data_IF_418100922728
#
_entry.id   IF_418100922728
#
_cell.length_a   1.000
_cell.length_b   1.000
_cell.length_c   1.000
_cell.angle_alpha   90.00
_cell.angle_beta   90.00
_cell.angle_gamma   90.00
#
_symmetry.space_group_name_H-M   'P 1'
#
loop_
_entity.id
_entity.type
_entity.pdbx_description
1 polymer ?
#
# COMPACT_ATOMS: atom_id res chain seq x y z
N UNK A 1 -2.27 -0.11 2.47
CA UNK A 1 -2.22 -1.23 3.68
C UNK A 1 -3.48 -2.43 3.08
N UNK A 2 -3.46 -3.02 2.49
CA UNK A 2 -4.79 -3.78 2.08
C UNK A 2 -4.95 -5.09 3.75
N UNK A 3 -6.41 -4.62 3.99
CA UNK A 3 -6.23 -5.96 4.94
C UNK A 3 -6.46 -7.38 5.06
N UNK A 4 -6.36 -7.84 3.77
CA UNK A 4 -6.04 -9.07 3.02
C UNK A 4 -4.63 -9.83 3.59
N UNK A 5 -3.85 -8.38 3.91
CA UNK A 5 -2.16 -8.85 3.94
C UNK A 5 -2.38 -9.21 5.22
N UNK A 6 -2.73 -8.83 6.46
CA UNK A 6 -2.50 -9.10 7.95
C UNK A 6 -3.64 -10.35 8.11
N UNK A 7 -4.46 -10.70 7.54
CA UNK A 7 -5.41 -12.47 7.85
C UNK A 7 -4.53 -12.90 8.04
N UNK A 8 -4.96 -14.47 8.32
CA UNK A 8 -4.57 -15.54 8.79
C UNK A 8 -4.22 -16.38 7.39
N UNK A 9 -2.88 -17.09 7.00
CA UNK A 9 -2.31 -18.11 5.94
C UNK A 9 -3.75 -18.77 5.72
N UNK A 10 -3.48 -19.37 4.60
CA UNK A 10 -5.03 -19.78 3.94
C UNK A 10 -5.04 -21.45 4.29
N UNK A 11 -3.54 -22.06 4.66
CA UNK A 11 -3.76 -23.76 5.22
C UNK A 11 -3.75 -23.63 6.58
N UNK A 12 -3.39 -22.53 7.34
CA UNK A 12 -2.56 -22.95 8.76
C UNK A 12 -3.22 -21.81 9.23
N UNK A 13 -3.97 -20.82 8.72
CA UNK A 13 -4.40 -19.71 10.00
C UNK A 13 -3.04 -18.81 10.68
N UNK A 14 -2.21 -18.89 10.36
CA UNK A 14 -0.48 -17.94 10.85
C UNK A 14 -0.63 -16.34 10.51
N UNK A 15 -0.27 -15.41 11.15
CA UNK A 15 -0.41 -14.25 10.87
C UNK A 15 0.33 -14.24 9.38
N UNK A 16 -0.30 -14.13 7.86
CA UNK A 16 0.70 -13.61 6.69
C UNK A 16 1.45 -13.34 6.73
N UNK A 17 1.50 -11.67 7.75
CA UNK A 17 2.32 -10.83 8.06
C UNK A 17 2.97 -10.75 9.65
N UNK A 18 3.99 -11.53 9.60
CA UNK A 18 4.53 -11.34 10.99
C UNK A 18 5.13 -9.93 11.36
N UNK A 19 4.93 -10.14 12.82
CA UNK A 19 5.68 -8.76 13.46
C UNK A 19 6.99 -7.94 12.86
N UNK A 20 8.21 -9.35 12.52
CA UNK A 20 9.43 -8.32 11.69
C UNK A 20 9.20 -8.16 10.14
N UNK A 21 8.18 -8.54 9.61
CA UNK A 21 7.98 -7.70 8.57
C UNK A 21 7.49 -7.13 8.41
N UNK A 22 6.62 -6.85 9.54
CA UNK A 22 5.59 -5.81 9.50
C UNK A 22 6.19 -4.55 10.16
N UNK A 23 7.24 -4.51 10.70
CA UNK A 23 8.14 -3.35 11.29
C UNK A 23 8.99 -3.01 9.93
N UNK A 24 9.56 -3.51 9.63
CA UNK A 24 9.85 -3.41 8.04
C UNK A 24 9.57 -2.63 7.23
N UNK A 25 8.00 -3.42 6.99
CA UNK A 25 7.57 -2.77 5.89
C UNK A 25 6.81 -0.86 6.58
N UNK A 26 6.35 -1.07 7.40
CA UNK A 26 6.23 0.33 8.64
C UNK A 26 7.05 1.28 8.13
N UNK A 27 8.61 0.94 8.40
CA UNK A 27 9.48 1.75 8.22
C UNK A 27 10.19 1.54 6.89
N UNK A 28 9.92 0.90 5.60
CA UNK A 28 10.30 1.07 4.15
C UNK A 28 9.22 1.96 3.82
N UNK A 29 7.93 2.25 4.36
CA UNK A 29 6.85 3.27 3.69
C UNK A 29 7.85 4.38 4.33
N UNK A 30 7.63 4.24 5.42
CA UNK A 30 8.24 5.66 6.12
C UNK A 30 9.08 6.43 5.22
N UNK A 31 10.19 5.74 5.44
CA UNK A 31 11.49 5.96 4.56
C UNK A 31 11.01 6.63 3.24
N UNK A 32 9.89 6.18 2.65
CA UNK A 32 10.00 6.57 0.87
C UNK A 32 8.95 7.77 0.81
N UNK A 33 7.91 7.75 1.68
CA UNK A 33 7.11 9.04 2.10
C UNK A 33 8.60 10.33 2.15
N UNK A 34 9.60 10.04 3.25
CA UNK A 34 10.40 10.84 3.57
C UNK A 34 11.19 11.01 2.37
N UNK A 35 11.85 10.28 1.70
CA UNK A 35 12.70 10.15 0.15
C UNK A 35 11.55 11.02 -0.51
N UNK A 36 10.35 11.43 -1.20
CA UNK A 36 9.60 12.03 -1.77
C UNK A 36 9.57 13.13 -1.55
N UNK A 37 9.45 13.32 0.08
CA UNK A 37 9.04 15.10 0.52
C UNK A 37 10.53 15.38 0.06
N UNK A 38 11.70 14.84 0.35
CA UNK A 38 12.54 15.73 0.13
C UNK A 38 12.81 16.10 -1.79
N UNK A 39 12.63 15.56 -2.26
CA UNK A 39 12.20 15.78 -3.89
C UNK A 39 10.77 16.62 -4.23
N UNK A 40 10.22 17.36 -3.31
CA UNK A 40 9.29 18.22 -3.43
C UNK A 40 7.68 17.60 -3.88
N UNK A 41 7.86 16.33 -3.20
CA UNK A 41 6.31 15.50 -3.19
C UNK A 41 5.86 14.72 -2.03
N UNK A 42 4.82 13.89 -2.30
CA UNK A 42 4.58 13.05 -1.31
C UNK A 42 4.13 11.51 -1.18
N UNK A 43 3.80 11.29 -0.57
CA UNK A 43 3.22 9.87 -0.09
C UNK A 43 2.40 9.78 0.82
N UNK A 44 0.93 9.72 -0.04
CA UNK A 44 -0.21 9.45 0.38
C UNK A 44 -0.72 7.93 0.40
N UNK A 45 -0.74 7.83 2.35
CA UNK A 45 -1.06 6.05 3.06
C UNK A 45 -2.39 6.36 3.40
N UNK A 46 -3.04 4.93 2.83
CA UNK A 46 -4.44 4.58 3.16
C UNK A 46 -4.62 3.29 3.56
N UNK A 47 -5.20 2.64 4.43
CA UNK A 47 -5.86 1.59 4.78
C UNK A 47 -6.90 0.99 3.85
N UNK A 48 -7.14 -0.11 3.11
CA UNK A 48 -8.18 -0.67 2.21
C UNK A 48 -7.95 -1.79 1.28
N UNK A 49 -8.22 -1.88 0.70
CA UNK A 49 -8.56 -2.85 -0.54
C UNK A 49 -7.74 -1.76 -1.75
N UNK A 50 -6.89 -2.18 -2.31
CA UNK A 50 -6.34 -1.32 -3.57
C UNK A 50 -7.49 -1.05 -4.38
N UNK A 51 -8.22 -2.06 -5.04
CA UNK A 51 -9.33 -1.92 -5.90
C UNK A 51 -10.47 -0.54 -5.36
N UNK A 52 -10.95 -0.45 -4.32
CA UNK A 52 -11.87 0.19 -3.66
C UNK A 52 -11.28 1.54 -3.60
N UNK A 53 -9.64 1.62 -2.93
CA UNK A 53 -9.13 2.89 -2.32
C UNK A 53 -8.49 3.63 -3.72
N UNK A 54 -8.20 2.95 -4.66
CA UNK A 54 -7.53 3.63 -5.74
C UNK A 54 -8.76 4.30 -6.24
N UNK A 55 -9.93 3.38 -6.89
CA UNK A 55 -11.40 3.97 -7.39
C UNK A 55 -11.41 5.35 -6.78
N UNK A 56 -11.82 5.37 -5.56
CA UNK A 56 -11.81 6.46 -4.41
C UNK A 56 -10.95 7.88 -4.77
N UNK A 57 -10.13 7.42 -4.59
CA UNK A 57 -8.96 8.53 -4.99
C UNK A 57 -9.22 9.04 -6.53
N UNK A 58 -9.41 8.47 -7.59
CA UNK A 58 -9.36 8.63 -8.64
C UNK A 58 -10.54 9.46 -8.64
N UNK A 59 -11.76 9.05 -8.31
CA UNK A 59 -12.76 9.74 -8.67
C UNK A 59 -13.25 11.24 -7.52
N UNK A 60 -12.66 11.15 -6.33
CA UNK A 60 -12.21 12.33 -5.60
C UNK A 60 -11.06 13.79 -5.85
N UNK A 61 -10.40 12.91 -7.20
CA UNK A 61 -8.90 14.43 -7.63
C UNK A 61 -9.76 14.49 -9.18
N UNK A 62 -10.70 13.76 -9.51
CA UNK A 62 -11.82 14.24 -10.50
C UNK A 62 -11.35 14.44 -12.08
N UNK A 63 -9.42 14.47 -12.14
CA UNK A 63 -9.01 14.71 -12.99
C UNK A 63 -7.47 14.02 -13.10
N UNK A 64 -7.13 12.35 -13.64
CA UNK A 64 -6.67 11.99 -13.27
C UNK A 64 -6.12 10.94 -14.76
N UNK A 65 -5.65 10.96 -15.72
CA UNK A 65 -5.10 10.46 -16.85
C UNK A 65 -4.71 9.21 -16.85
N UNK A 66 -4.07 8.93 -15.98
CA UNK A 66 -3.26 7.30 -15.75
C UNK A 66 -3.09 7.05 -14.52
N UNK A 67 -2.96 5.78 -14.15
CA UNK A 67 -2.34 5.17 -13.26
C UNK A 67 -1.44 4.08 -13.17
N UNK A 68 0.02 4.66 -12.04
CA UNK A 68 1.44 3.06 -12.75
C UNK A 68 1.55 2.57 -11.89
N UNK A 69 1.86 1.73 -11.82
CA UNK A 69 1.80 0.53 -11.06
C UNK A 69 3.30 -0.46 -11.49
N UNK A 70 3.65 -1.10 -10.93
CA UNK A 70 4.45 -2.51 -11.51
C UNK A 70 3.54 -3.87 -11.63
N UNK A 71 3.54 -4.73 -12.36
CA UNK A 71 2.86 -5.65 -12.37
C UNK A 71 3.29 -6.98 -11.59
N UNK A 72 2.39 -7.92 -11.02
CA UNK A 72 3.02 -8.62 -10.28
C UNK A 72 2.38 -9.95 -11.44
N UNK A 73 4.04 -11.26 -11.10
CA UNK A 73 3.91 -12.25 -11.57
C UNK A 73 2.28 -12.80 -11.00
N UNK A 74 1.71 -13.72 -11.55
CA UNK A 74 0.74 -14.51 -11.35
C UNK A 74 1.42 -15.95 -11.21
#
# INVERSE_FOLDING_TARGET
FDPRHYLGTHCYGFPKTGPHRLRFLLESVKDLRETLKKRGSTLVVRKGKPEDVVGDLITQLGSVSAVAFHEEVR
#
